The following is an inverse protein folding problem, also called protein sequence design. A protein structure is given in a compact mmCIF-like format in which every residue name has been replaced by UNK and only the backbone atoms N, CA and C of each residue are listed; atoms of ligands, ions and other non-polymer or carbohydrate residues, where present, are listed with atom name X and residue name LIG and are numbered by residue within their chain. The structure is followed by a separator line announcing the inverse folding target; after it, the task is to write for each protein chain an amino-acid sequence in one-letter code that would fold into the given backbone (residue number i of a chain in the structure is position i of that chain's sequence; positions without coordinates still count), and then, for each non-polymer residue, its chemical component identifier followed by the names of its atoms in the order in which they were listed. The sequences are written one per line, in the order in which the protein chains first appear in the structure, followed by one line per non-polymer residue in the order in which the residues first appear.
data_IF_229856305388
#
_entry.id   IF_229856305388
#
_cell.length_a   1.000
_cell.length_b   1.000
_cell.length_c   1.000
_cell.angle_alpha   90.00
_cell.angle_beta   90.00
_cell.angle_gamma   90.00
#
_symmetry.space_group_name_H-M   'P 1'
#
loop_
_entity.id
_entity.type
_entity.pdbx_description
1 polymer ?
#
# COMPACT_ATOMS: atom_id res chain seq x y z
N UNK A 1 -25.97 13.96 -9.05
CA UNK A 1 -25.19 14.78 -9.61
C UNK A 1 -25.04 15.40 -10.99
N UNK A 2 -25.78 16.35 -11.41
CA UNK A 2 -25.41 16.59 -12.99
C UNK A 2 -24.39 16.76 -13.65
N UNK A 3 -24.33 15.40 -14.76
CA UNK A 3 -23.08 15.36 -15.73
C UNK A 3 -22.83 16.36 -16.24
N UNK A 4 -23.55 17.09 -17.02
CA UNK A 4 -23.49 17.68 -18.17
C UNK A 4 -22.52 18.94 -18.41
N UNK A 5 -22.36 19.36 -16.87
CA UNK A 5 -21.23 20.65 -17.04
C UNK A 5 -19.86 20.32 -17.14
N UNK A 6 -20.10 19.34 -16.29
CA UNK A 6 -18.37 18.16 -16.42
C UNK A 6 -17.88 17.81 -17.71
N UNK A 7 -19.13 17.10 -18.03
CA UNK A 7 -18.72 16.66 -19.34
C UNK A 7 -18.74 17.72 -20.60
N UNK A 8 -19.18 18.65 -20.69
CA UNK A 8 -18.66 20.04 -21.17
C UNK A 8 -17.48 20.59 -21.07
N UNK A 9 -17.00 20.61 -19.42
CA UNK A 9 -15.21 20.74 -19.38
C UNK A 9 -14.67 19.55 -20.03
N UNK A 10 -15.52 18.41 -19.59
CA UNK A 10 -14.44 16.88 -20.26
C UNK A 10 -14.46 17.09 -22.28
N UNK A 11 -14.98 17.36 -22.82
CA UNK A 11 -14.92 18.33 -24.12
C UNK A 11 -14.08 19.44 -24.47
N UNK A 12 -14.63 20.36 -23.96
CA UNK A 12 -13.19 21.20 -23.89
C UNK A 12 -11.71 21.46 -23.71
N UNK A 13 -11.50 20.56 -22.81
CA UNK A 13 -10.11 19.82 -22.45
C UNK A 13 -9.52 18.68 -23.34
N UNK A 14 -10.32 18.09 -24.10
CA UNK A 14 -10.47 16.97 -25.28
C UNK A 14 -9.43 18.20 -26.25
N UNK A 15 -10.77 19.46 -26.29
CA UNK A 15 -10.25 20.54 -27.27
C UNK A 15 -8.97 20.99 -27.55
N UNK A 16 -8.66 21.13 -26.07
CA UNK A 16 -7.49 21.76 -26.33
C UNK A 16 -6.28 20.32 -26.16
N UNK A 17 -6.57 19.32 -25.80
CA UNK A 17 -5.71 18.46 -25.99
C UNK A 17 -5.30 18.24 -27.50
N UNK A 18 -6.19 18.22 -28.38
CA UNK A 18 -6.19 18.13 -29.91
C UNK A 18 -5.44 19.37 -30.26
N UNK A 19 -5.50 20.92 -29.97
CA UNK A 19 -4.97 21.36 -30.12
C UNK A 19 -3.25 21.65 -29.97
N UNK A 20 -2.90 21.01 -28.59
CA UNK A 20 -1.27 21.04 -28.12
C UNK A 20 -1.05 19.81 -29.14
N UNK A 21 -1.51 18.60 -29.38
CA UNK A 21 -1.08 17.63 -30.59
C UNK A 21 -1.03 18.53 -32.06
N UNK A 22 -1.70 18.80 -32.36
CA UNK A 22 -1.73 19.98 -33.54
C UNK A 22 -0.36 21.01 -33.75
N UNK A 23 -0.27 21.45 -32.54
CA UNK A 23 0.73 22.01 -32.28
C UNK A 23 2.77 21.43 -32.31
N UNK A 24 2.25 20.12 -31.35
CA UNK A 24 3.39 19.11 -31.52
C UNK A 24 3.53 18.68 -33.09
N UNK A 25 2.65 18.41 -34.02
CA UNK A 25 2.94 17.88 -35.32
C UNK A 25 2.83 18.71 -36.61
N UNK A 26 3.00 20.11 -36.02
CA UNK A 26 4.14 21.83 -36.66
C UNK A 26 5.28 21.93 -36.12
N UNK A 27 5.43 21.23 -34.90
CA UNK A 27 6.96 21.54 -34.49
C UNK A 27 7.82 20.07 -35.34
N UNK A 28 7.38 19.22 -35.26
CA UNK A 28 8.12 17.93 -36.24
C UNK A 28 7.77 18.42 -37.50
N UNK A 29 7.28 18.90 -38.21
CA UNK A 29 7.20 19.59 -39.52
C UNK A 29 8.59 20.21 -39.78
N UNK A 30 8.31 21.22 -39.32
CA UNK A 30 9.53 22.58 -38.97
C UNK A 30 10.97 21.78 -38.54
N UNK A 31 10.98 20.75 -37.91
CA UNK A 31 12.23 19.54 -37.14
C UNK A 31 12.52 18.93 -39.12
N UNK A 32 11.44 18.26 -39.75
CA UNK A 32 12.02 17.94 -40.58
C UNK A 32 12.25 18.67 -41.85
N UNK A 33 11.69 19.74 -42.12
CA UNK A 33 12.14 21.72 -42.84
C UNK A 33 13.91 21.18 -42.42
N UNK A 34 13.69 21.80 -41.31
CA UNK A 34 15.57 22.30 -41.07
C UNK A 34 16.32 21.03 -41.09
N UNK A 35 15.99 20.12 -41.24
CA UNK A 35 16.74 18.42 -41.59
C UNK A 35 16.96 18.57 -42.88
N UNK A 36 15.78 18.90 -43.77
CA UNK A 36 15.99 19.29 -45.48
C UNK A 36 17.10 20.30 -45.56
N UNK A 37 16.89 21.24 -45.10
CA UNK A 37 17.76 22.20 -44.86
C UNK A 37 19.22 22.31 -44.82
N UNK A 38 19.78 20.79 -43.90
CA UNK A 38 20.85 20.61 -43.57
C UNK A 38 21.67 19.98 -44.42
N UNK A 39 20.50 18.96 -45.00
CA UNK A 39 21.03 18.02 -46.15
C UNK A 39 21.42 18.82 -47.65
N UNK A 40 20.55 19.61 -47.95
CA UNK A 40 20.98 20.94 -48.85
C UNK A 40 22.53 21.58 -48.84
N UNK A 41 22.70 22.01 -47.50
CA UNK A 41 23.86 23.16 -47.17
C UNK A 41 25.07 21.70 -47.20
N UNK A 42 24.44 20.62 -46.81
CA UNK A 42 25.73 19.52 -46.83
C UNK A 42 26.09 19.18 -48.12
N UNK A 43 25.23 18.97 -49.52
CA UNK A 43 25.41 19.29 -50.52
C UNK A 43 26.09 20.21 -51.32
N UNK A 44 25.99 21.02 -50.89
CA UNK A 44 26.78 22.88 -51.12
C UNK A 44 28.37 22.64 -50.60
N UNK A 45 28.25 22.14 -49.50
CA UNK A 45 29.83 21.77 -49.07
C UNK A 45 30.55 20.82 -49.99
N UNK A 46 30.00 19.76 -50.65
CA UNK A 46 30.13 19.07 -51.08
C UNK A 46 30.73 19.20 -52.47
N UNK A 47 30.10 19.98 -52.67
CA UNK A 47 30.65 20.86 -53.99
C UNK A 47 31.42 21.88 -54.08
N UNK A 48 31.52 22.68 -52.55
CA UNK A 48 32.63 23.70 -52.67
C UNK A 48 34.09 22.82 -52.42
N UNK A 49 33.71 21.76 -51.78
CA UNK A 49 34.85 20.88 -51.42
C UNK A 49 35.66 20.39 -52.83
N UNK A 50 34.76 19.59 -53.82
CA UNK A 50 34.88 19.44 -54.94
C UNK A 50 35.54 20.16 -55.88
N UNK A 51 35.30 21.40 -55.81
CA UNK A 51 35.72 22.85 -56.39
C UNK A 51 37.22 23.03 -55.75
N UNK A 52 37.42 22.76 -54.79
CA UNK A 52 39.04 23.26 -53.80
C UNK A 52 39.75 21.94 -54.30
N UNK A 53 39.30 20.38 -54.64
CA UNK A 53 40.17 19.32 -55.05
C UNK A 53 40.63 19.67 -56.71
N UNK A 54 39.43 20.38 -57.24
CA UNK A 54 39.97 20.64 -58.91
C UNK A 54 40.74 22.08 -58.85
N UNK A 55 40.77 22.83 -57.67
CA UNK A 55 41.91 23.76 -58.15
C UNK A 55 43.26 23.37 -57.62
N UNK A 56 43.16 22.64 -56.52
CA UNK A 56 44.44 21.95 -55.75
C UNK A 56 45.01 21.19 -57.03
N UNK A 57 44.32 19.91 -58.07
CA UNK A 57 44.87 19.44 -58.90
C UNK A 57 45.41 20.30 -59.97
N UNK A 58 44.96 21.33 -60.35
CA UNK A 58 45.38 22.13 -61.62
C UNK A 58 46.61 23.16 -61.15
N UNK A 59 46.83 23.71 -59.78
CA UNK A 59 47.72 23.99 -59.29
C UNK A 59 48.71 22.68 -59.21
N UNK A 60 48.89 21.58 -58.53
CA UNK A 60 49.75 20.38 -58.43
C UNK A 60 50.19 20.61 -60.26
N UNK A 61 49.61 20.66 -61.27
CA UNK A 61 50.10 20.51 -62.69
C UNK A 61 51.04 21.80 -62.89
N UNK A 62 50.09 23.24 -62.28
CA UNK A 62 51.14 24.34 -62.57
C UNK A 62 52.82 24.14 -61.49
N UNK A 63 52.88 23.69 -60.93
CA UNK A 63 53.37 23.32 -59.37
C UNK A 63 55.13 22.55 -60.53
N UNK A 64 54.00 21.01 -60.95
CA UNK A 64 55.38 20.55 -61.94
C UNK A 64 55.79 21.09 -63.35
N UNK A 65 54.84 22.28 -63.54
CA UNK A 65 55.81 22.88 -64.80
C UNK A 65 56.48 23.69 -64.57
N UNK A 66 56.59 24.34 -62.97
CA UNK A 66 57.44 25.70 -62.86
C UNK A 66 58.64 24.84 -62.58
N UNK A 67 58.20 23.67 -62.10
CA UNK A 67 59.66 22.94 -61.02
C UNK A 67 60.79 22.25 -62.66
N UNK A 68 59.81 21.80 -63.43
CA UNK A 68 60.54 20.93 -64.94
C UNK A 68 61.18 22.27 -65.38
N UNK A 69 60.14 23.40 -65.98
CA UNK A 69 60.80 24.72 -66.12
C UNK A 69 62.49 25.22 -65.21
N UNK A 70 62.64 24.84 -64.20
CA UNK A 70 63.35 25.52 -63.22
C UNK A 70 64.65 24.86 -63.63
N UNK A 71 64.49 23.20 -64.13
CA UNK A 71 66.16 22.28 -64.17
C UNK A 71 66.13 23.00 -65.46
N UNK A 72 65.31 22.88 -66.67
CA UNK A 72 65.53 23.78 -67.83
C UNK A 72 66.57 24.81 -68.12
N UNK A 73 65.68 25.69 -67.40
CA UNK A 73 66.35 27.51 -67.39
C UNK A 73 67.91 27.02 -66.90
N UNK A 74 68.24 26.18 -65.91
CA UNK A 74 69.85 25.94 -65.01
C UNK A 74 70.72 25.24 -66.69
N UNK A 75 70.14 24.31 -67.32
CA UNK A 75 70.57 23.42 -68.52
C UNK A 75 70.41 25.08 -69.83
N UNK A 76 69.93 26.23 -69.27
CA UNK A 76 69.86 26.77 -70.66
C UNK A 76 69.02 26.36 -72.03
N UNK A 77 67.97 25.47 -71.89
CA UNK A 77 67.22 24.79 -72.88
C UNK A 77 65.97 25.79 -73.08
N UNK A 78 65.46 26.43 -71.82
CA UNK A 78 64.11 27.51 -72.25
C UNK A 78 64.36 28.67 -71.93
N UNK A 79 64.13 30.17 -72.20
CA UNK A 79 64.15 30.98 -71.94
C UNK A 79 63.66 31.71 -70.68
N UNK A 80 63.84 32.54 -69.62
CA UNK A 80 63.15 33.20 -68.75
C UNK A 80 62.41 33.61 -68.56
N UNK A 81 61.66 34.23 -70.22
CA UNK A 81 60.36 34.87 -70.19
C UNK A 81 58.96 33.48 -69.94
N UNK A 82 59.90 32.00 -70.43
CA UNK A 82 58.79 30.69 -69.72
C UNK A 82 58.67 30.55 -68.98
N UNK A 83 60.06 30.47 -68.43
CA UNK A 83 59.82 30.49 -66.61
C UNK A 83 58.42 31.61 -65.95
N UNK A 84 58.88 32.48 -66.30
CA UNK A 84 58.58 33.65 -65.59
C UNK A 84 56.62 33.36 -66.04
N UNK A 85 55.88 33.21 -67.11
CA UNK A 85 54.90 32.89 -67.47
C UNK A 85 54.49 31.53 -66.58
N UNK A 86 55.24 30.62 -66.32
CA UNK A 86 54.82 29.31 -65.43
C UNK A 86 54.72 29.98 -63.90
N UNK A 87 55.15 30.82 -63.20
CA UNK A 87 55.49 30.99 -62.10
C UNK A 87 54.15 31.74 -61.86
N UNK A 88 54.03 32.73 -62.76
CA UNK A 88 52.66 33.87 -62.46
C UNK A 88 51.51 33.13 -62.83
N UNK A 89 51.43 31.76 -63.58
CA UNK A 89 50.60 30.53 -63.58
C UNK A 89 49.91 30.32 -62.47
N UNK A 90 51.16 29.43 -61.97
CA UNK A 90 51.46 28.61 -60.93
C UNK A 90 50.37 29.64 -59.31
N UNK A 91 51.11 31.51 -59.53
CA UNK A 91 50.11 31.79 -58.73
C UNK A 91 48.91 32.38 -58.39
N UNK A 92 48.44 32.47 -59.68
CA UNK A 92 47.18 32.12 -60.02
C UNK A 92 46.22 31.06 -59.81
N UNK A 93 47.32 29.81 -59.98
CA UNK A 93 46.76 28.62 -59.23
C UNK A 93 46.34 28.88 -58.11
N UNK A 94 47.20 29.17 -56.99
CA UNK A 94 47.21 29.14 -56.02
C UNK A 94 46.29 30.03 -55.18
N UNK A 95 46.76 31.21 -56.20
CA UNK A 95 45.20 31.75 -55.40
C UNK A 95 43.53 31.49 -55.61
N UNK A 96 43.34 30.66 -56.68
CA UNK A 96 41.78 30.16 -57.18
C UNK A 96 41.71 28.70 -56.08
N UNK A 97 42.74 28.33 -55.52
CA UNK A 97 43.07 27.42 -54.45
C UNK A 97 42.56 28.05 -52.85
N UNK A 98 42.76 29.30 -52.77
CA UNK A 98 42.56 29.95 -51.41
C UNK A 98 41.27 30.31 -51.31
N UNK A 99 41.19 30.74 -52.92
CA UNK A 99 39.30 31.55 -52.91
C UNK A 99 38.41 30.27 -52.57
N UNK A 100 38.90 28.65 -53.38
CA UNK A 100 37.89 27.87 -53.69
C UNK A 100 38.18 27.04 -51.75
N UNK A 101 39.22 27.17 -50.98
CA UNK A 101 39.16 27.34 -49.54
C UNK A 101 38.50 28.18 -48.66
N UNK A 102 38.18 29.62 -49.23
CA UNK A 102 37.26 30.52 -48.17
C UNK A 102 36.00 30.23 -48.58
N UNK A 103 35.62 29.42 -50.40
CA UNK A 103 34.59 28.87 -50.34
C UNK A 103 33.87 27.55 -49.41
N UNK A 104 34.81 26.57 -49.04
CA UNK A 104 34.35 25.96 -48.36
C UNK A 104 34.26 26.23 -46.90
N UNK A 105 34.80 26.95 -46.23
CA UNK A 105 34.93 27.40 -44.89
C UNK A 105 33.52 28.50 -45.22
N UNK A 106 32.72 29.50 -46.02
CA UNK A 106 31.42 29.92 -45.52
C UNK A 106 30.39 28.21 -45.60
N UNK A 107 30.66 27.56 -47.07
CA UNK A 107 29.57 26.23 -47.06
C UNK A 107 29.81 25.66 -45.32
N UNK A 108 30.22 25.71 -44.89
CA UNK A 108 30.78 24.30 -43.77
C UNK A 108 29.85 25.47 -42.70
N UNK A 109 30.21 27.13 -42.86
CA UNK A 109 29.67 27.41 -41.84
C UNK A 109 27.87 27.81 -41.99
N UNK A 110 27.46 27.57 -42.97
CA UNK A 110 26.52 27.45 -43.59
C UNK A 110 26.05 25.90 -42.42
N UNK A 111 26.35 24.73 -43.24
CA UNK A 111 26.02 23.83 -42.57
C UNK A 111 25.69 23.63 -40.86
N UNK A 112 26.93 24.63 -40.31
CA UNK A 112 26.70 24.78 -38.96
C UNK A 112 25.11 25.47 -38.17
N UNK A 113 25.22 26.38 -38.93
CA UNK A 113 23.77 27.06 -38.97
C UNK A 113 22.58 26.04 -39.49
N UNK A 114 22.36 26.01 -40.20
CA UNK A 114 21.48 24.84 -40.30
C UNK A 114 21.37 23.81 -38.99
N UNK A 115 22.32 22.82 -38.50
CA UNK A 115 22.42 22.29 -37.67
C UNK A 115 22.20 22.78 -36.27
N UNK A 116 22.14 24.17 -36.07
CA UNK A 116 22.15 25.05 -34.76
C UNK A 116 20.45 25.19 -34.70
N UNK A 117 19.68 25.32 -36.50
CA UNK A 117 18.60 25.12 -36.53
C UNK A 117 17.53 23.99 -35.82
N UNK A 118 18.27 23.17 -36.80
CA UNK A 118 17.89 21.42 -36.37
C UNK A 118 17.79 21.24 -34.64
N UNK A 119 19.20 21.80 -34.19
CA UNK A 119 18.75 22.17 -32.39
C UNK A 119 17.61 22.79 -32.04
N UNK A 120 17.39 24.05 -32.13
CA UNK A 120 16.38 25.06 -32.08
C UNK A 120 14.64 24.18 -32.45
N UNK A 121 14.66 23.33 -33.53
CA UNK A 121 13.15 23.28 -33.72
C UNK A 121 13.07 21.79 -32.86
N UNK A 122 14.24 20.77 -32.28
CA UNK A 122 14.40 19.75 -31.58
C UNK A 122 13.93 20.44 -30.08
N UNK A 123 14.37 21.59 -29.36
CA UNK A 123 13.89 22.06 -28.26
C UNK A 123 12.15 22.77 -28.53
N UNK A 124 11.94 23.09 -28.93
CA UNK A 124 10.55 23.58 -29.64
C UNK A 124 9.61 22.01 -29.57
N UNK A 125 9.73 21.00 -30.35
CA UNK A 125 9.27 19.69 -30.09
C UNK A 125 9.19 18.81 -28.57
N UNK A 126 10.47 19.49 -27.62
CA UNK A 126 10.30 18.95 -26.45
C UNK A 126 9.42 20.10 -25.83
N UNK A 127 8.92 21.05 -25.69
CA UNK A 127 8.26 21.96 -24.58
C UNK A 127 6.81 21.80 -25.90
N UNK A 128 6.37 21.22 -27.04
CA UNK A 128 5.07 20.76 -27.46
C UNK A 128 5.02 19.45 -26.79
N UNK A 129 6.08 18.42 -26.88
CA UNK A 129 5.83 17.49 -26.00
C UNK A 129 4.83 17.32 -24.47
N UNK A 130 5.93 18.24 -24.02
CA UNK A 130 5.44 18.88 -22.46
C UNK A 130 4.21 19.58 -22.07
N UNK A 131 3.67 20.09 -23.94
CA UNK A 131 2.36 20.88 -23.48
C UNK A 131 1.58 20.05 -23.59
N UNK A 132 1.54 18.69 -24.36
CA UNK A 132 0.82 17.73 -24.56
C UNK A 132 0.48 16.85 -23.32
N UNK A 133 1.50 16.64 -22.90
CA UNK A 133 1.77 16.05 -21.68
C UNK A 133 0.14 17.02 -20.66
N UNK A 134 0.74 18.08 -20.20
CA UNK A 134 -0.27 18.89 -19.35
C UNK A 134 -1.62 18.76 -20.16
N UNK A 135 -1.66 19.00 -21.19
CA UNK A 135 -2.92 18.92 -21.80
C UNK A 135 -3.98 17.52 -21.29
N UNK A 136 -3.06 16.33 -21.47
CA UNK A 136 -2.99 15.03 -21.15
C UNK A 136 -3.65 14.87 -20.00
N UNK A 137 -3.22 15.50 -18.50
CA UNK A 137 -3.72 15.81 -17.11
C UNK A 137 -4.23 16.33 -17.07
N UNK A 138 -4.89 17.67 -17.28
CA UNK A 138 -6.20 17.85 -17.32
C UNK A 138 -7.45 17.02 -17.41
N UNK A 139 -6.93 17.18 -19.00
CA UNK A 139 -7.86 15.57 -19.64
C UNK A 139 -8.39 14.72 -18.77
N UNK A 140 -7.39 14.04 -17.99
CA UNK A 140 -7.48 12.70 -16.60
C UNK A 140 -8.20 13.47 -16.18
N UNK A 141 -8.09 14.82 -15.38
CA UNK A 141 -8.26 15.40 -14.31
C UNK A 141 -9.89 15.32 -14.18
N UNK A 142 -10.16 16.45 -15.97
CA UNK A 142 -12.07 16.13 -16.07
C UNK A 142 -12.22 14.66 -15.91
N UNK A 143 -11.88 13.61 -16.39
CA UNK A 143 -12.52 12.12 -16.04
C UNK A 143 -12.93 11.79 -14.64
N UNK A 144 -11.91 12.34 -14.27
CA UNK A 144 -11.92 11.91 -12.77
C UNK A 144 -13.28 12.71 -12.11
N UNK A 145 -13.21 13.83 -12.20
CA UNK A 145 -14.32 15.02 -12.24
C UNK A 145 -15.78 14.23 -12.22
N UNK A 146 -15.78 14.29 -13.70
CA UNK A 146 -16.89 13.48 -14.67
C UNK A 146 -17.19 12.08 -14.05
N UNK A 147 -16.51 11.01 -13.37
CA UNK A 147 -16.07 10.19 -12.85
C UNK A 147 -16.96 10.29 -11.46
N UNK A 148 -16.36 11.14 -11.00
CA UNK A 148 -17.12 11.44 -9.34
C UNK A 148 -18.89 11.92 -9.57
N UNK A 149 -19.32 11.83 -10.25
CA UNK A 149 -20.78 12.03 -10.77
C UNK A 149 -21.29 11.14 -10.04
N UNK A 150 -20.52 9.46 -10.75
CA UNK A 150 -21.28 8.50 -10.27
C UNK A 150 -20.62 7.77 -8.87
N UNK A 151 -20.97 7.97 -7.98
CA UNK A 151 -21.14 7.64 -6.83
C UNK A 151 -21.30 6.05 -6.95
N UNK A 152 -19.88 5.29 -6.80
CA UNK A 152 -20.00 3.49 -6.18
C UNK A 152 -19.65 3.62 -4.65
N UNK A 153 -19.98 2.34 -4.63
CA UNK A 153 -19.63 2.05 -2.76
C UNK A 153 -17.84 1.61 -3.55
N UNK A 154 -16.98 1.79 -2.55
CA UNK A 154 -15.40 1.46 -2.36
C UNK A 154 -15.11 0.29 -2.36
N UNK A 155 -16.85 -0.76 -1.52
CA UNK A 155 -16.37 -2.12 -0.91
C UNK A 155 -17.75 -2.68 -1.43
N UNK A 156 -17.23 -3.67 -1.37
CA UNK A 156 -18.65 -4.61 -0.96
C UNK A 156 -19.50 -4.94 0.61
N UNK A 157 -20.74 -4.39 0.18
CA UNK A 157 -21.14 -4.96 1.60
C UNK A 157 -23.07 -4.15 1.49
N UNK A 158 -23.38 -4.28 3.22
CA UNK A 158 -24.42 -3.65 2.83
C UNK A 158 -24.49 -2.07 3.36
N UNK A 159 -25.69 -1.32 2.04
CA UNK A 159 -25.64 0.26 2.10
C UNK A 159 -26.49 0.50 3.39
N UNK A 160 -26.43 1.34 4.55
CA UNK A 160 -27.14 2.06 5.77
C UNK A 160 -28.38 3.00 4.65
N UNK A 161 -29.25 3.35 4.83
CA UNK A 161 -30.05 4.57 5.26
C UNK A 161 -29.47 5.63 4.06
N UNK A 162 -30.08 6.30 3.09
CA UNK A 162 -29.68 7.22 2.42
C UNK A 162 -29.40 8.33 3.20
N UNK A 163 -28.84 8.93 3.41
CA UNK A 163 -29.05 10.33 4.24
C UNK A 163 -29.54 11.76 3.47
N UNK A 164 -28.71 11.30 2.08
CA UNK A 164 -28.88 12.44 1.37
C UNK A 164 -30.61 12.04 -0.29
N UNK A 165 -31.12 12.93 -0.69
CA UNK A 165 -32.29 12.71 -1.74
C UNK A 165 -32.04 13.24 -2.93
N UNK A 166 -32.76 12.53 -3.99
CA UNK A 166 -32.83 13.15 -4.87
C UNK A 166 -32.93 14.46 -5.06
N UNK A 167 -32.01 15.36 -5.37
CA UNK A 167 -32.15 16.89 -5.64
C UNK A 167 -30.86 17.47 -4.83
N UNK A 168 -30.74 16.90 -3.75
CA UNK A 168 -29.79 17.56 -2.12
C UNK A 168 -28.70 18.06 -3.26
N UNK A 169 -28.13 19.29 -2.97
CA UNK A 169 -26.68 19.77 -2.78
C UNK A 169 -25.73 19.32 -2.27
N UNK A 170 -24.58 18.50 -3.29
CA UNK A 170 -23.88 17.95 -2.19
C UNK A 170 -22.18 17.81 -3.29
N UNK A 171 -21.39 18.34 -2.08
CA UNK A 171 -20.24 19.16 -2.29
C UNK A 171 -19.11 17.77 -1.72
N UNK A 172 -17.91 18.23 -1.81
CA UNK A 172 -16.42 17.30 -1.53
C UNK A 172 -16.22 17.76 0.10
N UNK A 173 -17.49 18.25 1.16
CA UNK A 173 -17.04 19.06 2.43
C UNK A 173 -18.79 18.48 3.03
N UNK A 174 -19.53 17.46 1.98
CA UNK A 174 -21.07 17.21 2.64
C UNK A 174 -20.49 16.27 3.91
N UNK A 175 -21.14 16.13 4.42
CA UNK A 175 -21.76 14.29 5.54
C UNK A 175 -21.78 13.28 3.94
N UNK A 176 -21.19 12.23 4.56
CA UNK A 176 -21.18 11.06 3.88
C UNK A 176 -22.99 10.61 3.36
N UNK A 177 -23.17 10.29 1.82
CA UNK A 177 -24.38 10.25 1.65
C UNK A 177 -25.03 8.75 2.12
N UNK A 178 -24.25 7.83 2.32
CA UNK A 178 -24.82 6.57 2.98
C UNK A 178 -23.49 5.61 3.77
N UNK A 179 -23.70 5.30 4.18
CA UNK A 179 -22.15 4.81 4.93
C UNK A 179 -22.62 2.61 4.37
N UNK A 180 -21.52 2.07 4.08
CA UNK A 180 -21.88 0.74 3.20
C UNK A 180 -20.87 0.25 4.31
N UNK A 181 -20.96 -1.10 5.14
CA UNK A 181 -20.80 -2.23 5.68
C UNK A 181 -20.17 -3.15 5.81
N UNK A 182 -19.25 -3.99 5.66
CA UNK A 182 -19.18 -5.32 5.35
C UNK A 182 -19.33 -5.96 6.90
N UNK A 183 -20.44 -6.75 6.53
CA UNK A 183 -21.24 -7.02 7.86
C UNK A 183 -20.80 -8.96 8.09
N UNK A 184 -20.20 -9.41 7.36
CA UNK A 184 -19.74 -10.57 6.93
C UNK A 184 -18.49 -11.22 6.29
N UNK A 185 -17.59 -11.42 7.19
CA UNK A 185 -17.40 -11.40 8.87
C UNK A 185 -17.68 -9.96 9.52
N UNK A 186 -18.61 -10.61 10.74
CA UNK A 186 -18.44 -9.85 11.95
C UNK A 186 -17.36 -9.54 13.17
N UNK A 187 -16.65 -8.02 13.06
CA UNK A 187 -15.94 -8.01 14.43
C UNK A 187 -16.95 -8.01 15.85
N UNK A 188 -16.51 -8.85 16.78
CA UNK A 188 -17.29 -7.89 18.18
C UNK A 188 -15.70 -7.50 19.23
N UNK A 189 -16.01 -6.55 19.70
CA UNK A 189 -15.12 -5.96 20.50
C UNK A 189 -16.15 -6.60 21.93
N UNK A 190 -15.08 -6.24 23.21
CA UNK A 190 -15.38 -7.15 24.55
C UNK A 190 -14.42 -6.55 25.12
N UNK A 191 -14.14 -6.89 26.28
CA UNK A 191 -12.76 -6.29 27.50
C UNK A 191 -12.88 -7.49 28.17
N UNK A 192 -11.15 -7.33 28.32
CA UNK A 192 -10.98 -7.92 29.35
C UNK A 192 -9.98 -7.69 30.64
N UNK A 193 -10.44 -8.41 31.86
CA UNK A 193 -9.60 -7.49 32.90
C UNK A 193 -7.99 -8.12 32.86
N UNK A 194 -7.03 -6.92 33.63
CA UNK A 194 -5.76 -7.04 33.30
C UNK A 194 -5.18 -8.10 34.25
N UNK A 195 -6.66 -8.75 35.70
CA UNK A 195 -5.96 -10.09 35.92
C UNK A 195 -6.13 -11.02 35.50
N UNK A 196 -6.93 -11.48 34.43
CA UNK A 196 -7.43 -12.43 33.83
C UNK A 196 -6.19 -12.42 32.28
N UNK A 197 -5.78 -11.24 31.83
CA UNK A 197 -4.71 -11.37 30.73
C UNK A 197 -3.44 -11.50 31.44
N UNK A 198 -2.87 -11.22 32.54
CA UNK A 198 -1.69 -11.53 32.93
C UNK A 198 -2.33 -13.10 33.83
N UNK A 199 -3.38 -13.79 34.01
CA UNK A 199 -3.72 -15.00 34.12
C UNK A 199 -3.04 -15.73 33.07
N UNK A 200 -3.84 -15.56 31.97
CA UNK A 200 -3.74 -16.13 30.63
C UNK A 200 -1.82 -16.28 30.09
N UNK A 201 -1.29 -14.95 30.16
CA UNK A 201 0.41 -14.28 29.87
C UNK A 201 0.93 -15.76 30.86
N UNK A 202 0.94 -16.12 32.24
CA UNK A 202 1.61 -16.67 32.98
C UNK A 202 1.72 -18.51 32.76
N UNK A 203 0.38 -18.30 31.81
CA UNK A 203 0.03 -20.14 31.41
C UNK A 203 0.64 -19.74 30.26
N UNK A 204 1.01 -19.13 30.00
CA UNK A 204 1.42 -19.10 28.12
C UNK A 204 2.47 -18.18 27.97
N UNK A 205 3.82 -19.00 28.80
CA UNK A 205 5.29 -17.77 29.28
C UNK A 205 5.50 -17.59 27.60
N UNK A 206 5.43 -18.22 26.55
CA UNK A 206 6.24 -18.09 25.44
C UNK A 206 5.33 -17.41 24.32
N UNK A 207 5.91 -16.86 23.20
CA UNK A 207 4.88 -16.45 22.41
C UNK A 207 3.93 -17.73 21.53
N UNK A 208 5.00 -18.49 21.25
CA UNK A 208 4.45 -20.14 20.41
C UNK A 208 3.38 -20.34 21.30
N UNK A 209 3.56 -20.33 22.94
CA UNK A 209 2.63 -21.00 23.49
C UNK A 209 0.90 -20.11 23.62
N UNK A 210 1.02 -18.80 23.15
CA UNK A 210 0.66 -17.56 23.31
C UNK A 210 -0.57 -17.48 21.93
N UNK A 211 0.61 -18.00 20.96
CA UNK A 211 -0.52 -18.14 19.41
C UNK A 211 -1.24 -19.21 19.62
N UNK A 212 -0.71 -20.17 19.95
CA UNK A 212 -1.28 -21.52 20.01
C UNK A 212 -2.71 -21.96 20.52
N UNK A 213 -2.45 -21.13 22.21
CA UNK A 213 -3.85 -20.70 22.70
C UNK A 213 -4.73 -19.93 21.69
N UNK A 214 -4.35 -18.95 21.64
CA UNK A 214 -5.15 -17.63 20.86
C UNK A 214 -5.50 -18.28 19.47
N UNK A 215 -4.99 -19.48 18.88
CA UNK A 215 -5.54 -19.79 17.83
C UNK A 215 -6.92 -21.07 18.13
N UNK A 216 -6.65 -21.23 19.40
CA UNK A 216 -7.39 -22.42 19.68
C UNK A 216 -8.96 -21.91 20.68
N UNK A 217 -8.64 -20.82 21.00
CA UNK A 217 -9.61 -20.31 21.61
C UNK A 217 -11.06 -20.21 20.58
N UNK A 218 -11.84 -20.77 20.89
CA UNK A 218 -13.57 -20.41 20.42
C UNK A 218 -14.28 -19.37 21.23
N UNK A 219 -14.86 -18.63 20.27
CA UNK A 219 -15.63 -17.57 21.72
C UNK A 219 -17.43 -17.86 21.15
N UNK A 220 -17.82 -18.14 21.75
CA UNK A 220 -19.09 -18.57 21.52
C UNK A 220 -19.75 -16.80 21.86
N UNK A 221 -20.87 -16.23 21.14
CA UNK A 221 -21.38 -14.90 21.05
C UNK A 221 -23.13 -15.35 22.12
N UNK A 222 -23.23 -15.10 22.88
CA UNK A 222 -24.24 -15.00 23.48
C UNK A 222 -25.31 -13.63 23.34
N UNK A 223 -26.49 -13.44 22.49
CA UNK A 223 -27.28 -12.36 21.74
C UNK A 223 -27.59 -11.68 23.21
N UNK A 224 -28.87 -10.45 22.98
CA UNK A 224 -28.92 -10.03 23.90
C UNK A 224 -30.33 -10.46 24.57
N UNK A 225 -30.69 -11.48 23.86
CA UNK A 225 -31.71 -12.28 23.89
C UNK A 225 -31.43 -13.33 24.78
N UNK A 226 -30.51 -13.66 24.85
CA UNK A 226 -30.32 -14.55 25.81
C UNK A 226 -29.68 -16.21 25.10
N UNK A 227 -30.09 -16.06 23.69
CA UNK A 227 -29.59 -17.34 23.11
C UNK A 227 -28.03 -17.69 22.42
N UNK A 228 -27.52 -18.58 22.22
CA UNK A 228 -26.62 -18.22 21.51
C UNK A 228 -26.54 -18.13 20.03
N UNK A 229 -25.55 -17.62 19.17
CA UNK A 229 -25.07 -17.66 18.26
C UNK A 229 -24.96 -18.58 17.30
N UNK A 230 -25.34 -19.29 16.17
CA UNK A 230 -24.94 -20.40 16.27
C UNK A 230 -23.41 -20.96 15.57
N UNK A 231 -23.12 -19.95 15.05
CA UNK A 231 -21.65 -20.02 14.05
C UNK A 231 -20.50 -19.10 15.35
N UNK A 232 -19.28 -20.21 15.60
CA UNK A 232 -18.32 -19.51 16.71
C UNK A 232 -17.18 -18.53 16.00
N UNK A 233 -16.98 -17.59 17.15
CA UNK A 233 -15.99 -17.12 16.36
C UNK A 233 -14.86 -17.40 17.19
N UNK A 234 -13.74 -16.60 16.48
CA UNK A 234 -12.02 -16.78 16.81
C UNK A 234 -11.75 -15.87 16.96
N UNK A 235 -10.78 -15.52 18.06
CA UNK A 235 -10.11 -15.06 19.06
C UNK A 235 -9.35 -14.00 17.17
N UNK A 236 -9.19 -12.54 17.58
CA UNK A 236 -7.98 -12.23 16.07
C UNK A 236 -7.67 -11.15 16.77
N UNK A 237 -7.35 -10.14 17.62
CA UNK A 237 -6.92 -9.48 18.29
C UNK A 237 -6.61 -8.75 19.41
N UNK A 238 -6.05 -8.63 20.66
CA UNK A 238 -6.29 -8.03 21.69
C UNK A 238 -5.31 -6.57 21.67
N UNK A 239 -5.73 -5.30 22.10
CA UNK A 239 -5.53 -4.05 21.93
C UNK A 239 -3.77 -3.81 22.65
N UNK A 240 -3.06 -3.35 22.51
CA UNK A 240 -1.77 -2.92 23.00
C UNK A 240 -1.97 -2.20 24.20
N UNK A 241 -2.87 -1.63 24.52
CA UNK A 241 -2.76 -0.44 25.94
C UNK A 241 -3.89 -0.93 26.74
N UNK A 242 -3.77 -0.91 28.15
CA UNK A 242 -4.67 -1.28 28.76
C UNK A 242 -5.35 0.09 29.16
N UNK A 243 -6.68 0.29 29.00
CA UNK A 243 -7.81 1.39 29.18
C UNK A 243 -7.50 1.70 30.80
N UNK A 244 -6.41 3.24 30.98
CA UNK A 244 -6.29 3.65 32.08
C UNK A 244 -7.63 3.98 33.12
N UNK A 245 -8.60 3.85 32.84
CA UNK A 245 -9.97 4.74 33.44
C UNK A 245 -10.51 2.76 34.02
N UNK A 246 -10.82 2.04 33.27
CA UNK A 246 -11.21 0.63 33.47
C UNK A 246 -10.44 -0.22 34.28
N UNK A 247 -9.05 -0.53 33.63
CA UNK A 247 -8.10 -1.51 34.21
C UNK A 247 -8.65 -2.99 33.03
N UNK A 248 -9.03 -2.46 31.65
CA UNK A 248 -9.25 -3.37 31.11
C UNK A 248 -8.80 -3.40 29.26
N UNK A 249 -8.40 -4.55 29.35
CA UNK A 249 -8.02 -4.29 28.14
C UNK A 249 -8.97 -5.03 26.77
N UNK A 250 -9.02 -3.87 25.62
CA UNK A 250 -10.10 -4.20 24.35
C UNK A 250 -9.52 -5.32 23.99
N UNK A 251 -10.24 -6.40 23.59
CA UNK A 251 -10.02 -7.40 22.47
C UNK A 251 -11.19 -7.12 21.44
N UNK A 252 -10.51 -8.47 20.05
CA UNK A 252 -11.68 -8.32 19.11
C UNK A 252 -11.56 -9.83 18.47
N UNK A 253 -13.34 -10.28 18.42
CA UNK A 253 -13.01 -11.66 18.14
C UNK A 253 -13.65 -11.36 16.37
N UNK A 254 -13.58 -12.42 15.79
CA UNK A 254 -14.26 -12.62 14.37
C UNK A 254 -15.58 -13.30 13.99
N UNK A 255 -16.67 -13.58 14.14
CA UNK A 255 -17.48 -13.88 13.78
C UNK A 255 -17.80 -13.95 12.21
N UNK A 256 -18.29 -15.57 11.67
CA UNK A 256 -18.59 -15.54 10.43
C UNK A 256 -20.70 -15.12 10.37
N UNK A 257 -21.04 -14.18 9.81
CA UNK A 257 -22.39 -13.59 9.82
C UNK A 257 -23.39 -14.48 8.20
N UNK A 258 -23.35 -15.46 8.34
CA UNK A 258 -24.09 -15.87 6.97
C UNK A 258 -25.53 -15.34 7.06
N UNK A 259 -26.39 -14.74 6.14
CA UNK A 259 -27.40 -13.97 6.59
C UNK A 259 -27.48 -12.85 6.99
N UNK A 260 -26.50 -12.22 7.74
CA UNK A 260 -26.36 -10.82 8.01
C UNK A 260 -27.67 -10.56 9.37
N UNK A 261 -27.45 -11.76 10.26
CA UNK A 261 -28.83 -11.41 11.85
C UNK A 261 -27.14 -10.53 12.35
N UNK A 262 -26.16 -10.92 12.82
CA UNK A 262 -25.61 -10.00 13.60
C UNK A 262 -25.00 -8.30 12.95
N UNK A 263 -25.83 -7.39 13.41
CA UNK A 263 -25.51 -5.74 12.98
C UNK A 263 -24.48 -5.10 13.88
N UNK A 264 -24.12 -4.26 13.33
CA UNK A 264 -23.52 -3.34 14.04
C UNK A 264 -23.95 -2.32 14.87
N UNK A 265 -23.42 -2.03 15.94
CA UNK A 265 -24.17 -1.34 17.25
C UNK A 265 -24.94 -2.25 18.21
N UNK A 266 -25.32 -4.24 18.12
CA UNK A 266 -25.55 -4.92 19.28
C UNK A 266 -24.87 -4.98 19.77
N UNK A 267 -25.85 -5.37 21.04
CA UNK A 267 -24.55 -5.78 22.17
C UNK A 267 -24.83 -7.63 22.50
N UNK A 268 -23.97 -8.10 22.87
CA UNK A 268 -23.83 -9.35 23.10
C UNK A 268 -22.85 -9.62 24.85
N UNK A 269 -22.76 -10.96 24.86
CA UNK A 269 -21.55 -11.55 25.77
C UNK A 269 -20.75 -11.86 25.11
N UNK A 270 -19.38 -12.31 25.34
CA UNK A 270 -18.55 -13.25 24.75
C UNK A 270 -18.06 -14.28 25.77
N UNK A 271 -18.35 -15.33 25.62
CA UNK A 271 -17.95 -16.25 26.37
C UNK A 271 -16.98 -17.57 25.48
N UNK A 272 -15.56 -17.61 26.26
CA UNK A 272 -14.74 -18.43 25.78
C UNK A 272 -14.07 -19.34 27.06
N UNK A 273 -14.04 -20.77 26.31
CA UNK A 273 -13.23 -21.93 27.25
C UNK A 273 -11.87 -21.62 27.37
N UNK A 274 -11.43 -21.07 28.86
CA UNK A 274 -9.64 -20.51 28.71
C UNK A 274 -8.76 -21.51 29.59
N UNK A 275 -9.55 -22.73 30.18
CA UNK A 275 -9.45 -23.89 31.12
C UNK A 275 -10.45 -24.82 30.67
N UNK A 276 -10.10 -25.67 31.24
CA UNK A 276 -10.51 -27.26 30.94
C UNK A 276 -9.64 -28.04 31.96
N UNK A 277 -10.48 -28.19 33.67
CA UNK A 277 -9.48 -29.00 35.10
C UNK A 277 -10.46 -30.47 34.70
N UNK A 278 -9.30 -31.49 34.13
CA UNK A 278 -10.52 -32.68 34.34
C UNK A 278 -10.09 -32.85 35.36
N UNK A 279 -11.03 -33.90 36.19
CA UNK A 279 -11.27 -34.25 37.64
C UNK A 279 -10.90 -33.18 38.81
N UNK A 280 -11.24 -31.77 38.37
CA UNK A 280 -11.99 -31.03 39.45
C UNK A 280 -13.11 -31.57 40.67
N UNK A 281 -12.37 -31.05 41.93
CA UNK A 281 -13.26 -31.43 42.79
C UNK A 281 -14.38 -30.31 42.84
N UNK A 282 -16.07 -30.79 43.22
CA UNK A 282 -16.76 -29.56 42.72
C UNK A 282 -17.39 -30.04 44.13
N UNK A 283 -17.58 -28.71 44.93
CA UNK A 283 -17.95 -28.69 46.38
C UNK A 283 -19.57 -28.02 46.44
N UNK A 284 -20.70 -28.32 47.00
CA UNK A 284 -21.58 -27.02 46.57
C UNK A 284 -21.20 -25.93 47.62
N UNK A 285 -21.33 -24.90 47.32
CA UNK A 285 -21.31 -23.67 48.04
C UNK A 285 -21.44 -23.41 49.49
N UNK A 286 -22.77 -24.22 49.79
CA UNK A 286 -23.66 -24.45 50.99
C UNK A 286 -22.37 -25.43 52.04
N UNK A 287 -21.72 -26.45 51.75
CA UNK A 287 -20.86 -26.90 52.21
C UNK A 287 -19.52 -26.59 52.67
N UNK A 288 -18.96 -25.52 52.65
CA UNK A 288 -17.95 -24.77 52.51
C UNK A 288 -17.68 -23.13 53.38
N UNK A 289 -17.31 -24.03 55.00
CA UNK A 289 -17.81 -22.37 55.80
C UNK A 289 -16.15 -21.82 55.71
N UNK A 290 -16.18 -20.62 55.97
CA UNK A 290 -15.64 -19.08 56.30
C UNK A 290 -15.05 -19.18 57.41
N UNK A 291 -13.78 -19.11 58.16
CA UNK A 291 -13.27 -18.55 59.46
C UNK A 291 -12.09 -18.00 59.21
N UNK A 292 -11.95 -17.24 59.85
CA UNK A 292 -10.81 -15.87 59.91
C UNK A 292 -10.25 -15.84 58.53
N UNK A 293 -10.46 -15.67 57.21
CA UNK A 293 -10.45 -15.62 55.92
C UNK A 293 -9.75 -16.77 55.54
N UNK A 294 -9.94 -18.35 56.13
CA UNK A 294 -9.59 -19.86 55.50
C UNK A 294 -10.83 -20.36 55.57
N UNK A 295 -10.80 -21.15 54.03
CA UNK A 295 -12.23 -21.88 53.81
C UNK A 295 -11.97 -23.40 54.52
N UNK A 296 -13.38 -23.95 55.14
CA UNK A 296 -12.91 -25.34 55.83
C UNK A 296 -14.18 -26.25 55.48
N UNK A 297 -13.95 -27.47 55.04
CA UNK A 297 -14.85 -28.69 54.50
C UNK A 297 -15.16 -29.81 55.97
N UNK A 298 -16.11 -29.59 56.27
CA UNK A 298 -16.51 -30.89 56.97
C UNK A 298 -16.53 -32.55 56.39
N UNK A 299 -15.57 -32.88 56.37
CA UNK A 299 -15.48 -34.81 55.79
C UNK A 299 -15.58 -35.48 56.60
N UNK A 300 -16.15 -36.47 56.07
CA UNK A 300 -16.72 -37.64 57.04
C UNK A 300 -15.52 -39.18 56.95
N UNK A 301 -15.11 -39.17 57.76
CA UNK A 301 -13.82 -39.98 57.53
C UNK A 301 -14.64 -41.50 57.17
N UNK A 302 -14.13 -42.45 57.24
CA UNK A 302 -14.63 -44.31 56.79
C UNK A 302 -15.08 -44.86 58.27
N UNK A 303 -14.93 -43.87 59.05
CA UNK A 303 -15.38 -44.55 60.78
C UNK A 303 -16.41 -43.28 61.43
N UNK A 304 -17.29 -43.04 60.01
CA UNK A 304 -18.18 -42.26 59.95
C UNK A 304 -18.02 -41.10 61.72
N UNK A 305 -17.10 -40.38 61.45
CA UNK A 305 -16.37 -39.52 62.02
C UNK A 305 -16.28 -38.13 61.36
N UNK A 306 -16.55 -37.37 61.71
CA UNK A 306 -16.53 -35.94 61.18
C UNK A 306 -14.87 -34.98 61.42
N UNK A 307 -14.13 -35.13 60.60
CA UNK A 307 -13.23 -34.02 60.59
C UNK A 307 -12.99 -32.50 59.81
N UNK A 308 -13.09 -31.69 60.38
CA UNK A 308 -12.97 -30.59 59.35
C UNK A 308 -11.57 -30.49 59.05
N UNK A 309 -11.46 -30.12 57.74
CA UNK A 309 -10.31 -29.76 57.09
C UNK A 309 -10.71 -28.58 56.54
N UNK A 310 -9.19 -28.06 56.80
CA UNK A 310 -8.85 -26.41 56.07
C UNK A 310 -8.54 -27.17 54.45
N UNK A 311 -9.58 -26.12 53.02
CA UNK A 311 -9.74 -26.26 51.76
C UNK A 311 -8.83 -25.09 51.20
N UNK A 312 -8.38 -25.47 50.58
CA UNK A 312 -8.19 -24.15 49.33
C UNK A 312 -9.36 -23.71 48.16
N UNK A 313 -9.93 -22.99 48.10
CA UNK A 313 -10.69 -23.13 47.29
C UNK A 313 -10.58 -21.85 45.56
N UNK A 314 -10.73 -22.65 44.55
CA UNK A 314 -10.71 -22.02 43.74
C UNK A 314 -12.05 -21.05 43.22
N UNK A 315 -12.36 -21.01 41.68
CA UNK A 315 -13.06 -20.41 41.34
C UNK A 315 -14.64 -20.82 41.67
N UNK A 316 -15.57 -20.32 41.74
CA UNK A 316 -16.83 -20.91 41.53
C UNK A 316 -17.46 -21.01 39.98
N UNK A 317 -18.22 -22.27 39.79
CA UNK A 317 -18.83 -22.64 38.71
C UNK A 317 -20.27 -22.96 39.03
N UNK A 318 -21.11 -22.10 38.77
CA UNK A 318 -22.60 -21.70 39.68
C UNK A 318 -22.95 -21.86 40.48
N UNK A 319 -22.97 -23.09 41.37
CA UNK A 319 -23.39 -23.03 42.90
C UNK A 319 -22.44 -24.38 43.34
N UNK A 320 -21.63 -24.32 42.91
CA UNK A 320 -20.22 -24.98 43.08
C UNK A 320 -19.19 -24.26 43.43
N UNK A 321 -18.46 -24.49 44.12
CA UNK A 321 -16.92 -24.41 44.58
C UNK A 321 -15.91 -25.15 43.67
N UNK A 322 -14.87 -24.78 43.02
CA UNK A 322 -13.55 -25.69 43.04
C UNK A 322 -12.35 -25.94 43.80
N UNK A 323 -12.49 -26.76 44.31
CA UNK A 323 -11.29 -27.35 45.56
C UNK A 323 -10.10 -27.77 45.11
N UNK A 324 -9.36 -27.07 45.09
CA UNK A 324 -7.77 -26.84 44.34
C UNK A 324 -6.82 -27.79 45.62
N UNK A 325 -6.86 -27.68 46.50
CA UNK A 325 -6.49 -28.57 47.49
C UNK A 325 -6.99 -28.67 49.22
N UNK A 326 -6.53 -30.00 49.50
CA UNK A 326 -6.97 -30.10 50.61
C UNK A 326 -8.28 -31.09 50.82
N UNK A 327 -8.87 -31.63 49.42
CA UNK A 327 -9.76 -32.91 49.55
C UNK A 327 -9.58 -33.97 48.47
N UNK A 328 -9.45 -34.92 48.69
CA UNK A 328 -9.62 -36.33 47.49
C UNK A 328 -10.71 -36.45 46.78
N UNK A 329 -10.88 -36.57 45.75
CA UNK A 329 -11.71 -37.64 45.25
C UNK A 329 -12.44 -38.89 46.12
N UNK A 330 -13.75 -38.77 46.01
CA UNK A 330 -14.42 -39.87 46.44
C UNK A 330 -14.72 -40.04 48.30
N UNK A 331 -14.01 -38.59 48.76
CA UNK A 331 -14.57 -38.22 50.09
C UNK A 331 -15.89 -37.59 50.39
N UNK A 332 -16.58 -37.98 51.20
CA UNK A 332 -18.07 -37.61 51.51
C UNK A 332 -18.16 -35.99 52.66
N UNK A 333 -18.69 -35.38 52.01
CA UNK A 333 -18.23 -33.29 52.71
C UNK A 333 -19.87 -33.69 53.49
N UNK A 334 -19.85 -32.88 54.11
CA UNK A 334 -20.98 -32.35 55.38
C UNK A 334 -21.74 -31.59 54.31
N UNK A 335 -22.79 -31.20 53.72
CA UNK A 335 -23.46 -30.15 53.26
C UNK A 335 -24.26 -29.62 53.67
N UNK A 336 -24.92 -30.37 54.83
CA UNK A 336 -25.81 -29.51 55.58
C UNK A 336 -26.00 -29.91 57.01
N UNK A 337 -25.81 -29.03 57.98
CA UNK A 337 -25.62 -28.84 59.56
C UNK A 337 -24.63 -28.92 60.00
N UNK A 338 -23.63 -28.29 58.86
CA UNK A 338 -22.49 -27.84 59.32
C UNK A 338 -22.17 -27.02 60.53
N UNK A 339 -23.06 -26.48 61.03
CA UNK A 339 -22.89 -25.61 61.93
C UNK A 339 -23.27 -26.89 63.80
N UNK A 340 -23.64 -27.65 63.73
CA UNK A 340 -24.14 -28.85 64.51
C UNK A 340 -22.78 -29.77 64.84
N UNK A 341 -21.98 -29.56 63.75
CA UNK A 341 -21.24 -30.69 63.82
C UNK A 341 -19.78 -30.11 64.21
N UNK A 342 -19.20 -31.07 65.42
CA UNK A 342 -17.48 -30.42 65.96
C UNK A 342 -16.67 -31.54 65.36
N UNK A 343 -15.22 -31.42 65.56
CA UNK A 343 -14.50 -32.18 65.05
C UNK A 343 -14.40 -33.79 66.33
N UNK A 344 -14.79 -35.28 65.52
CA UNK A 344 -14.65 -36.48 65.80
C UNK A 344 -16.08 -36.49 66.70
N UNK A 345 -17.37 -35.74 66.50
CA UNK A 345 -18.33 -36.44 66.19
C UNK A 345 -18.81 -37.11 65.11
N UNK A 346 -19.37 -38.54 65.91
CA UNK A 346 -20.25 -39.73 65.02
C UNK A 346 -21.07 -39.07 64.29
N UNK A 347 -21.27 -39.21 63.01
CA UNK A 347 -22.66 -38.62 61.93
C UNK A 347 -23.42 -39.64 61.17
N UNK A 348 -24.52 -40.41 61.18
CA UNK A 348 -24.80 -41.22 60.11
C UNK A 348 -25.54 -40.28 58.71
N UNK A 349 -24.24 -40.62 57.96
CA UNK A 349 -24.73 -39.64 56.86
C UNK A 349 -25.48 -39.95 56.07
N UNK A 350 -26.26 -39.62 55.50
CA UNK A 350 -27.56 -39.73 54.39
C UNK A 350 -27.08 -39.25 53.18
N UNK A 351 -27.47 -39.83 51.42
CA UNK A 351 -26.77 -38.82 50.31
C UNK A 351 -27.53 -37.52 50.67
N UNK A 352 -26.53 -36.77 50.16
CA UNK A 352 -27.71 -34.95 50.05
C UNK A 352 -28.23 -35.51 48.63
N UNK A 353 -29.42 -34.55 48.56
CA UNK A 353 -30.19 -34.18 47.36
C UNK A 353 -29.04 -33.48 46.80
N UNK A 354 -28.69 -34.43 45.13
CA UNK A 354 -27.74 -33.18 44.48
C UNK A 354 -28.77 -31.94 44.17
N UNK A 355 -27.55 -31.32 44.25
CA UNK A 355 -27.71 -29.54 43.74
C UNK A 355 -27.98 -29.82 42.32
N UNK A 356 -28.88 -29.63 41.50
CA UNK A 356 -29.18 -29.32 40.23
C UNK A 356 -28.60 -27.32 39.97
#
# INVERSE_FOLDING_TARGET
MDPRPLQAALDQTRSKLAQAQGQLSQAESQLAQAEAQVAQTRSQLAQAEAQVLRAEADQGKTQLDVNRRTSLVKDGVVSREEYDNAFQANRAAEAQVTAATAGVKTAAAQVQAAQAQVKTAGSVIVSAKAQVQAAEAEVRTAELNLGFTRIVSPIDGIAGIAKAQVGDLVSPASDALTTVSTVDPIKVYFTLSEQEYLGFTKRNPTQAEKDAANRSLELELILADGSVYPERGRFFIADRQVDAKTGAIRMAGIFSNPGNVLRPGQYGRVRAVTTTSAGALLVPQRAVSELQGGYQVAVVGGDNKVEIRTVKVGEHTGSMWIIEDGLKAGESVVVEGTQKVKPGVTVNPKPAAAAN
#
